data_IF_876675233915
#
_entry.id   IF_876675233915
#
_cell.length_a   1.000
_cell.length_b   1.000
_cell.length_c   1.000
_cell.angle_alpha   90.00
_cell.angle_beta   90.00
_cell.angle_gamma   90.00
#
_symmetry.space_group_name_H-M   'P 1'
#
loop_
_entity.id
_entity.type
_entity.pdbx_description
1 polymer ?
#
# COMPACT_ATOMS: atom_id res chain seq x y z
N UNK A 1 -11.59 15.93 15.29
CA UNK A 1 -10.37 15.56 15.23
C UNK A 1 -9.64 14.35 15.55
N UNK A 2 -9.13 13.33 15.19
CA UNK A 2 -8.44 12.05 15.47
C UNK A 2 -7.09 12.03 14.92
N UNK A 3 -6.12 12.04 16.05
CA UNK A 3 -5.00 11.97 15.92
C UNK A 3 -4.46 10.43 17.12
N UNK A 4 -4.02 9.72 16.12
CA UNK A 4 -3.30 8.28 17.09
C UNK A 4 -1.96 7.72 16.22
N UNK A 5 -1.28 7.14 16.69
CA UNK A 5 0.21 6.19 15.99
C UNK A 5 -0.66 5.36 15.33
N UNK A 6 -0.19 5.18 14.20
CA UNK A 6 -0.45 3.68 13.46
C UNK A 6 -0.83 2.45 14.01
N UNK A 7 0.68 2.17 15.06
CA UNK A 7 -0.01 1.24 15.39
C UNK A 7 -0.88 0.71 16.83
N UNK A 8 -1.41 1.78 16.54
CA UNK A 8 -2.60 1.72 17.61
C UNK A 8 -3.60 0.95 16.58
N UNK A 9 -3.49 1.17 15.56
CA UNK A 9 -4.81 0.20 14.71
C UNK A 9 -4.57 -1.45 14.55
N UNK A 10 -5.17 -1.85 14.26
CA UNK A 10 -5.50 -2.95 14.48
C UNK A 10 -4.85 -3.56 12.99
N UNK A 11 -3.28 -4.86 12.90
CA UNK A 11 -3.11 -5.31 11.67
C UNK A 11 -3.55 -6.49 11.25
N UNK A 12 -4.21 -5.89 10.02
CA UNK A 12 -5.12 -7.55 9.23
C UNK A 12 -4.02 -8.06 8.43
N UNK A 13 -4.29 -9.10 8.10
CA UNK A 13 -3.30 -9.71 6.81
C UNK A 13 -4.19 -10.08 5.02
N UNK A 14 -3.59 -9.45 4.47
CA UNK A 14 -4.26 -9.52 3.27
C UNK A 14 -4.34 -10.88 2.74
N UNK A 15 -5.91 -10.92 2.46
CA UNK A 15 -6.35 -12.49 2.04
C UNK A 15 -6.00 -13.02 0.67
N UNK A 16 -5.47 -12.12 0.06
CA UNK A 16 -4.55 -12.23 -1.49
C UNK A 16 -2.95 -12.61 -1.75
N UNK A 17 -2.58 -12.15 -0.33
CA UNK A 17 -1.10 -12.09 -0.78
C UNK A 17 -0.28 -12.54 0.80
N UNK A 18 0.31 -13.69 0.57
CA UNK A 18 1.20 -14.24 1.71
C UNK A 18 2.34 -13.47 1.57
N UNK A 19 2.13 -13.05 3.00
CA UNK A 19 3.59 -12.06 3.72
C UNK A 19 2.96 -10.85 3.47
N UNK A 20 1.83 -10.08 3.18
CA UNK A 20 1.36 -8.99 2.76
C UNK A 20 0.46 -8.47 4.28
N UNK A 21 1.05 -7.44 5.29
CA UNK A 21 -0.26 -7.42 6.33
C UNK A 21 -0.59 -5.68 5.94
N UNK A 22 -1.74 -4.96 6.81
CA UNK A 22 -2.06 -3.71 6.29
C UNK A 22 -3.08 -3.28 7.76
N UNK A 23 -2.60 -1.74 8.21
CA UNK A 23 -3.74 -1.66 9.05
C UNK A 23 -4.35 -0.16 7.92
N UNK A 24 -5.51 -0.17 8.37
CA UNK A 24 -6.61 0.82 7.50
C UNK A 24 -6.90 2.07 8.80
N UNK A 25 -5.38 3.02 8.77
CA UNK A 25 -5.45 3.57 9.62
C UNK A 25 -6.71 5.10 9.87
N UNK A 26 -6.84 5.32 8.42
CA UNK A 26 -8.22 6.54 8.18
C UNK A 26 -9.06 6.07 7.12
N UNK A 27 -10.16 5.61 7.61
CA UNK A 27 -11.14 5.11 6.40
C UNK A 27 -12.46 5.19 6.97
N UNK A 28 -13.18 4.27 6.47
CA UNK A 28 -15.00 4.48 6.99
C UNK A 28 -14.78 4.08 8.38
N UNK A 29 -14.29 3.49 9.31
CA UNK A 29 -14.69 3.54 10.90
C UNK A 29 -14.40 5.07 11.09
N UNK A 30 -13.82 6.00 10.97
CA UNK A 30 -13.47 7.27 11.12
C UNK A 30 -14.61 8.27 10.25
N UNK A 31 -15.32 7.74 9.93
CA UNK A 31 -16.53 8.68 8.49
C UNK A 31 -15.60 9.72 8.10
N UNK A 32 -14.16 9.20 7.24
CA UNK A 32 -13.94 9.79 6.50
C UNK A 32 -14.76 9.63 5.05
N UNK A 33 -14.90 11.26 4.41
CA UNK A 33 -15.85 11.23 3.32
C UNK A 33 -15.10 11.14 1.88
N UNK A 34 -13.86 11.03 1.39
CA UNK A 34 -13.30 11.20 0.56
C UNK A 34 -12.10 10.04 0.22
N UNK A 35 -11.30 9.92 1.24
CA UNK A 35 -9.76 9.26 0.91
C UNK A 35 -9.74 7.96 2.27
N UNK A 36 -9.33 7.10 1.85
CA UNK A 36 -8.69 5.99 2.93
C UNK A 36 -6.99 6.04 2.90
N UNK A 37 -6.87 5.63 3.72
CA UNK A 37 -5.35 5.66 4.21
C UNK A 37 -4.82 4.91 5.03
N UNK A 38 -4.11 3.96 4.30
CA UNK A 38 -3.83 2.65 4.83
C UNK A 38 -2.16 2.17 4.89
N UNK A 39 -1.50 1.84 5.82
CA UNK A 39 -0.02 1.39 5.89
C UNK A 39 -0.02 -0.44 5.62
N UNK A 40 0.87 -0.58 4.63
CA UNK A 40 1.15 -1.37 4.23
C UNK A 40 2.36 -2.16 4.93
N UNK A 41 2.36 -3.63 5.24
CA UNK A 41 3.88 -3.97 5.53
C UNK A 41 3.86 -5.35 4.92
N UNK A 42 5.43 -4.99 3.56
CA UNK A 42 5.38 -6.34 3.11
C UNK A 42 6.68 -7.13 2.88
N UNK A 43 6.57 -8.36 3.45
CA UNK A 43 7.66 -8.94 3.90
C UNK A 43 8.78 -9.47 3.16
N UNK A 44 10.30 -9.80 3.63
CA UNK A 44 11.14 -9.80 2.47
C UNK A 44 10.78 -10.91 1.21
N UNK A 45 10.45 -10.85 0.26
CA UNK A 45 10.78 -11.53 -0.58
C UNK A 45 8.65 -11.79 -0.96
N UNK A 46 8.12 -11.14 -0.29
CA UNK A 46 6.96 -11.12 -0.73
C UNK A 46 6.44 -10.02 -1.47
N UNK A 47 5.38 -10.04 -2.43
CA UNK A 47 4.44 -8.84 -3.17
C UNK A 47 2.98 -9.40 -2.79
N UNK A 48 2.52 -7.84 -3.08
CA UNK A 48 1.25 -7.77 -3.70
C UNK A 48 0.62 -8.32 -4.06
N UNK A 49 -0.67 -8.97 -4.57
CA UNK A 49 -1.28 -9.24 -5.58
C UNK A 49 -0.83 -8.67 -7.65
N UNK A 50 -0.69 -9.09 -8.34
CA UNK A 50 -0.86 -8.44 -9.23
C UNK A 50 -2.12 -8.17 -9.93
N UNK A 51 -2.07 -7.08 -10.24
CA UNK A 51 -3.65 -6.70 -10.41
C UNK A 51 -4.13 -5.50 -10.75
N UNK A 52 -5.09 -5.38 -11.51
CA UNK A 52 -5.58 -4.29 -11.89
C UNK A 52 -7.24 -3.67 -11.40
N UNK A 53 -7.58 -2.49 -11.08
CA UNK A 53 -8.80 -1.81 -10.86
C UNK A 53 -8.81 -0.68 -11.14
N UNK A 54 -10.43 -0.33 -10.89
CA UNK A 54 -10.66 1.09 -11.68
C UNK A 54 -10.67 2.11 -10.48
N UNK A 55 -9.67 2.36 -9.62
CA UNK A 55 -9.05 2.97 -9.13
C UNK A 55 -7.78 3.24 -8.85
N UNK A 56 -7.28 4.52 -8.46
CA UNK A 56 -5.59 4.56 -8.23
C UNK A 56 -5.54 4.61 -6.95
N UNK A 57 -4.45 4.43 -6.74
CA UNK A 57 -3.25 4.72 -5.70
C UNK A 57 -2.10 5.94 -6.00
N UNK A 58 -2.32 6.62 -4.77
CA UNK A 58 -0.84 7.50 -4.25
C UNK A 58 -0.25 6.44 -3.08
N UNK A 59 1.14 6.40 -3.14
CA UNK A 59 2.20 5.55 -2.22
C UNK A 59 2.94 6.25 -2.22
N UNK A 60 3.46 6.72 -0.74
CA UNK A 60 4.59 6.77 -0.03
C UNK A 60 5.67 5.73 0.79
N UNK A 61 6.58 6.01 0.34
CA UNK A 61 7.62 4.43 0.85
C UNK A 61 8.56 5.18 2.21
N UNK A 62 7.84 4.34 3.33
CA UNK A 62 7.91 4.85 4.59
C UNK A 62 9.69 4.21 4.92
N UNK A 63 9.97 2.85 4.32
CA UNK A 63 11.03 2.23 5.29
C UNK A 63 11.53 0.86 4.85
N UNK A 64 12.35 0.36 4.03
CA UNK A 64 12.52 -0.70 3.53
C UNK A 64 13.10 -0.69 1.89
N UNK A 65 13.28 -1.90 1.14
CA UNK A 65 13.62 -1.62 -0.08
C UNK A 65 13.07 -2.60 -1.39
N UNK A 66 12.80 -2.24 -2.17
CA UNK A 66 11.32 -2.93 -3.19
C UNK A 66 11.59 -2.22 -4.60
N UNK A 67 10.02 -2.82 -5.17
CA UNK A 67 10.29 -2.45 -6.79
C UNK A 67 8.60 -2.50 -6.86
N UNK A 68 8.26 -1.71 -8.25
CA UNK A 68 6.81 -1.74 -8.51
C UNK A 68 7.06 -1.83 -9.66
N UNK A 69 6.08 -2.85 -10.20
CA UNK A 69 6.01 -3.37 -11.56
C UNK A 69 4.59 -2.27 -12.06
N UNK A 70 4.43 -1.36 -13.41
CA UNK A 70 3.13 -0.79 -13.42
C UNK A 70 3.81 -0.10 -15.03
N UNK A 71 2.90 -0.11 -15.38
CA UNK A 71 2.78 0.78 -17.29
C UNK A 71 3.83 -0.28 -17.66
N UNK A 72 4.01 -1.02 -17.90
CA UNK A 72 5.23 -2.41 -18.36
C UNK A 72 6.23 -1.61 -18.17
N UNK A 73 6.86 -1.49 -16.88
CA UNK A 73 7.91 -0.97 -16.35
C UNK A 73 8.56 -1.60 -14.79
N UNK A 74 9.37 -1.36 -14.59
CA UNK A 74 9.76 -1.76 -13.19
C UNK A 74 10.76 -0.45 -12.86
N UNK A 75 10.07 -0.48 -11.11
CA UNK A 75 11.23 1.24 -10.66
C UNK A 75 11.15 0.56 -9.16
N UNK A 76 12.76 0.28 -9.01
CA UNK A 76 13.55 0.05 -7.81
C UNK A 76 13.04 1.36 -6.60
N UNK A 77 12.45 0.96 -5.88
CA UNK A 77 11.86 1.60 -4.63
C UNK A 77 12.74 1.65 -3.12
N UNK A 78 13.06 3.04 -2.90
CA UNK A 78 13.57 3.29 -1.60
C UNK A 78 13.15 4.03 -0.65
N UNK A 79 13.44 4.55 0.70
CA UNK A 79 12.31 5.45 1.45
C UNK A 79 12.45 6.82 1.04
N UNK A 80 11.47 7.25 1.15
CA UNK A 80 11.07 8.82 0.60
C UNK A 80 10.40 8.62 -1.13
N UNK A 81 10.29 7.59 -1.91
CA UNK A 81 9.92 7.05 -2.85
C UNK A 81 8.29 7.80 -2.82
N UNK A 82 8.16 8.02 -4.03
CA UNK A 82 6.43 8.40 -3.82
C UNK A 82 5.65 7.47 -5.53
N UNK A 83 4.91 6.95 -5.56
CA UNK A 83 4.05 6.60 -6.46
C UNK A 83 2.74 6.74 -6.59
N UNK A 84 2.38 6.98 -8.22
CA UNK A 84 1.08 6.91 -8.60
C UNK A 84 0.48 6.08 -9.43
N UNK A 85 -0.37 5.40 -9.36
CA UNK A 85 -0.61 4.00 -9.93
C UNK A 85 -2.05 4.41 -10.76
N UNK A 86 -2.46 5.04 -11.82
CA UNK A 86 -3.19 5.45 -12.30
C UNK A 86 -4.37 3.96 -12.62
N UNK A 87 -5.51 4.34 -12.75
CA UNK A 87 -6.71 3.67 -12.92
C UNK A 87 -6.55 2.66 -14.08
N UNK A 88 -7.07 1.46 -13.57
CA UNK A 88 -6.87 0.09 -14.74
C UNK A 88 -5.22 0.00 -15.08
N UNK A 89 -4.57 0.51 -14.51
CA UNK A 89 -2.88 0.10 -14.55
C UNK A 89 -2.53 -1.26 -14.01
N UNK A 90 -1.91 -2.51 -14.33
CA UNK A 90 -1.58 -3.59 -13.84
C UNK A 90 -0.31 -3.34 -12.66
N UNK A 91 -0.35 -3.44 -12.01
CA UNK A 91 0.57 -3.50 -10.78
C UNK A 91 0.79 -3.90 -9.94
N UNK A 92 2.05 -4.09 -9.28
CA UNK A 92 2.24 -4.82 -8.06
C UNK A 92 3.27 -4.47 -7.50
N UNK A 93 3.63 -4.27 -5.90
CA UNK A 93 4.80 -4.25 -5.31
C UNK A 93 5.69 -5.10 -4.72
N UNK A 94 7.07 -5.18 -4.65
CA UNK A 94 7.66 -6.56 -4.31
C UNK A 94 8.31 -5.69 -3.03
N UNK A 95 8.68 -6.70 -2.24
CA UNK A 95 10.19 -6.40 -1.36
C UNK A 95 11.22 -7.08 -1.67
N UNK A 96 12.56 -6.54 -2.10
CA UNK A 96 13.64 -6.80 -2.58
C UNK A 96 14.44 -6.89 -1.64
N UNK A 97 14.64 -6.21 -0.46
CA UNK A 97 15.15 -6.23 0.33
C UNK A 97 15.10 -7.35 1.64
N UNK A 98 16.03 -7.02 2.68
CA UNK A 98 15.87 -7.73 4.02
C UNK A 98 15.10 -7.31 4.73
N UNK A 99 14.63 -6.49 5.26
CA UNK A 99 13.68 -5.81 6.07
C UNK A 99 12.06 -5.49 5.50
N UNK A 100 11.17 -5.40 6.29
CA UNK A 100 10.00 -5.11 5.68
C UNK A 100 10.00 -3.60 5.13
N UNK A 101 9.16 -3.69 4.29
CA UNK A 101 8.96 -2.68 3.33
C UNK A 101 7.30 -2.13 3.34
N UNK A 102 7.46 -1.13 4.60
CA UNK A 102 6.74 -0.20 4.41
C UNK A 102 6.21 0.93 3.93
N UNK A 103 4.74 1.34 3.40
CA UNK A 103 4.46 2.17 2.82
C UNK A 103 2.82 2.92 2.77
N UNK A 104 2.97 3.73 2.65
CA UNK A 104 1.28 4.45 3.09
C UNK A 104 0.25 4.73 1.51
N UNK A 105 -0.34 3.65 1.58
CA UNK A 105 -1.52 3.64 0.19
C UNK A 105 -2.25 4.84 0.39
N UNK A 106 -2.99 5.67 -0.37
CA UNK A 106 -4.00 6.34 -0.70
C UNK A 106 -4.96 5.61 -1.53
N UNK A 107 -6.31 5.43 -0.96
CA UNK A 107 -6.76 4.88 -2.29
C UNK A 107 -8.46 6.19 -1.86
N UNK A 108 -9.25 6.28 -3.09
CA UNK A 108 -10.81 6.90 -2.81
C UNK A 108 -11.19 5.91 -2.08
N UNK A 109 -12.58 6.35 -1.26
CA UNK A 109 -13.29 5.88 -0.20
C UNK A 109 -14.20 4.60 -1.20
N UNK A 110 -14.40 4.93 -2.16
CA UNK A 110 -14.98 3.87 -3.36
C UNK A 110 -14.53 2.90 -3.57
N UNK A 111 -12.66 2.74 -3.52
CA UNK A 111 -11.97 1.89 -4.00
C UNK A 111 -11.18 1.20 -2.60
N UNK A 112 -12.02 -0.03 -2.45
CA UNK A 112 -11.53 -0.65 -1.36
C UNK A 112 -10.90 -1.76 -1.76
N UNK A 113 -9.48 -2.38 -1.55
CA UNK A 113 -9.23 -3.47 -1.94
C UNK A 113 -9.55 -4.82 -0.83
#
# INVERSE_FOLDING_TARGET
MIARHYTDVKLEEATEAEGVSLRVVIGEKEQAPNFVMRVFDVEPGASSPRHTHDWEHEVFILSGEGRVFGGGKEVALSPGYTVFVPSMEEHQFTNTGDEVLRFVCLIPLSGQC
#
